data_IF_832063560309
#
_entry.id   IF_832063560309
#
_cell.length_a   1.000
_cell.length_b   1.000
_cell.length_c   1.000
_cell.angle_alpha   90.00
_cell.angle_beta   90.00
_cell.angle_gamma   90.00
#
_symmetry.space_group_name_H-M   'P 1'
#
loop_
_entity.id
_entity.type
_entity.pdbx_description
1 polymer ?
#
# COMPACT_ATOMS: atom_id res chain seq x y z
N UNK A 1 -3.22 -9.21 8.94
CA UNK A 1 -4.40 -8.62 9.73
C UNK A 1 -5.29 -7.83 8.68
N UNK A 2 -6.91 -8.40 8.96
CA UNK A 2 -7.71 -7.72 8.08
C UNK A 2 -8.42 -7.13 8.87
N UNK A 3 -8.72 -6.04 8.00
CA UNK A 3 -9.69 -4.71 8.76
C UNK A 3 -10.61 -4.22 7.68
N UNK A 4 -11.94 -3.84 7.94
CA UNK A 4 -12.74 -2.69 6.86
C UNK A 4 -11.90 -1.32 6.96
N UNK A 5 -12.21 -0.55 5.61
CA UNK A 5 -11.30 0.49 5.63
C UNK A 5 -12.54 1.53 5.16
N UNK A 6 -12.33 2.20 5.53
CA UNK A 6 -13.65 3.41 5.06
C UNK A 6 -12.37 4.71 5.44
N UNK A 7 -12.38 5.47 4.16
CA UNK A 7 -11.51 6.66 3.87
C UNK A 7 -12.08 7.86 3.53
N UNK A 8 -11.92 9.20 4.02
CA UNK A 8 -12.31 10.64 3.89
C UNK A 8 -11.15 11.15 3.64
N UNK A 9 -11.25 11.91 2.50
CA UNK A 9 -10.01 12.32 1.97
C UNK A 9 -10.61 13.89 1.71
N UNK A 10 -9.34 14.70 2.32
CA UNK A 10 -9.61 16.31 2.60
C UNK A 10 -8.84 16.53 2.01
N UNK A 11 -8.67 17.98 0.83
CA UNK A 11 -7.57 18.30 -0.31
C UNK A 11 -8.08 19.77 0.99
N UNK A 12 -6.05 19.66 1.18
CA UNK A 12 -6.04 21.35 1.76
C UNK A 12 -5.66 21.92 0.52
N UNK A 13 -5.62 23.25 0.54
CA UNK A 13 -4.60 24.38 0.19
C UNK A 13 -3.61 24.89 1.08
N UNK A 14 -2.29 24.91 -0.09
CA UNK A 14 -1.03 24.82 0.42
C UNK A 14 -1.19 25.72 1.78
N UNK A 15 -1.97 27.04 2.00
CA UNK A 15 -1.92 27.87 3.08
C UNK A 15 -2.63 26.89 4.07
N UNK A 16 -3.72 26.18 4.35
CA UNK A 16 -4.43 25.84 4.75
C UNK A 16 -3.09 24.45 5.39
N UNK A 17 -2.49 23.58 4.57
CA UNK A 17 -1.51 22.93 4.65
C UNK A 17 -0.56 23.08 6.28
N UNK A 18 0.19 24.24 5.58
CA UNK A 18 1.29 25.22 6.01
C UNK A 18 1.02 25.96 7.60
N UNK A 19 -0.14 26.10 7.41
CA UNK A 19 -0.99 26.24 9.00
C UNK A 19 -1.15 24.74 9.76
N UNK A 20 -1.52 24.06 9.39
CA UNK A 20 -1.44 22.84 10.20
C UNK A 20 0.08 22.10 10.62
N UNK A 21 1.00 22.58 9.59
CA UNK A 21 2.42 21.80 9.84
C UNK A 21 3.08 22.86 11.09
N UNK A 22 2.53 24.07 11.22
CA UNK A 22 2.94 25.14 12.11
C UNK A 22 2.60 24.71 13.07
N UNK A 23 1.43 24.35 13.17
CA UNK A 23 0.53 23.73 14.63
C UNK A 23 0.77 22.64 15.04
N UNK A 24 1.79 21.69 14.24
CA UNK A 24 1.77 20.05 14.75
C UNK A 24 3.47 20.35 14.62
N UNK A 25 3.95 21.21 13.95
CA UNK A 25 5.55 21.10 14.18
C UNK A 25 6.31 20.14 15.03
N UNK A 26 5.61 19.78 15.96
CA UNK A 26 6.44 18.89 16.93
C UNK A 26 5.92 17.09 16.58
N UNK A 27 5.65 17.21 15.42
CA UNK A 27 5.21 15.90 15.39
C UNK A 27 6.26 14.81 14.07
N UNK A 28 7.03 13.92 14.51
CA UNK A 28 8.09 13.63 13.48
C UNK A 28 7.05 13.23 12.19
N UNK A 29 7.57 14.02 10.57
CA UNK A 29 7.11 13.47 9.58
C UNK A 29 7.92 11.99 9.23
N UNK A 30 6.83 10.86 8.79
CA UNK A 30 7.48 9.78 8.98
C UNK A 30 7.73 9.51 6.60
N UNK A 31 8.87 9.13 6.77
CA UNK A 31 8.73 8.66 4.95
C UNK A 31 8.58 7.73 4.75
N UNK A 32 7.50 7.63 3.43
CA UNK A 32 7.10 6.09 2.81
C UNK A 32 7.66 5.90 1.51
N UNK A 33 7.58 4.63 1.08
CA UNK A 33 7.51 4.64 0.09
C UNK A 33 6.67 3.45 -0.56
N UNK A 34 6.14 3.34 -1.79
CA UNK A 34 4.74 2.73 -2.08
C UNK A 34 4.81 2.09 -3.19
N UNK A 35 5.16 1.35 -3.59
CA UNK A 35 5.54 0.35 -4.53
C UNK A 35 4.60 -0.33 -5.14
N UNK A 36 3.67 0.08 -6.68
CA UNK A 36 2.00 -0.35 -7.04
C UNK A 36 2.60 -1.53 -8.16
N UNK A 37 1.36 -2.84 -8.17
CA UNK A 37 1.71 -4.28 -8.67
C UNK A 37 0.52 -4.22 -9.06
N UNK A 38 1.02 -4.45 -10.24
CA UNK A 38 -0.17 -5.05 -11.61
C UNK A 38 0.48 -5.73 -12.62
N UNK A 39 -0.32 -6.41 -13.30
CA UNK A 39 0.18 -7.19 -14.34
C UNK A 39 0.05 -6.12 -15.95
N UNK A 40 1.18 -6.51 -16.89
CA UNK A 40 0.76 -5.21 -17.85
C UNK A 40 -0.47 -4.67 -18.25
N UNK A 41 -1.54 -5.90 -18.29
CA UNK A 41 -2.69 -5.78 -18.60
C UNK A 41 -3.58 -4.79 -17.78
N UNK A 42 -3.07 -4.43 -16.54
CA UNK A 42 -3.90 -4.19 -15.48
C UNK A 42 -5.10 -5.24 -15.17
N UNK A 43 -4.47 -6.59 -14.72
CA UNK A 43 -5.70 -7.59 -14.27
C UNK A 43 -5.95 -7.15 -13.11
N UNK A 44 -5.44 -6.76 -12.01
CA UNK A 44 -5.72 -6.21 -10.78
C UNK A 44 -6.65 -5.08 -10.72
N UNK A 45 -6.41 -3.78 -11.41
CA UNK A 45 -7.04 -2.95 -11.76
C UNK A 45 -8.70 -3.26 -12.11
N UNK A 46 -8.32 -3.95 -12.68
CA UNK A 46 -9.75 -4.98 -13.59
C UNK A 46 -10.85 -5.48 -12.72
N UNK A 47 -10.16 -5.98 -11.79
CA UNK A 47 -10.81 -6.72 -10.93
C UNK A 47 -10.96 -6.31 -9.41
N UNK A 48 -10.64 -4.88 -9.98
CA UNK A 48 -10.71 -4.17 -9.27
C UNK A 48 -10.12 -4.41 -7.37
N UNK A 49 -9.14 -5.06 -7.45
CA UNK A 49 -7.73 -4.87 -6.63
C UNK A 49 -6.84 -4.65 -6.87
N UNK A 50 -6.37 -3.67 -5.52
CA UNK A 50 -4.70 -2.97 -5.27
C UNK A 50 -4.32 -3.84 -4.39
N UNK A 51 -3.01 -3.79 -5.32
CA UNK A 51 -1.62 -4.35 -4.22
C UNK A 51 -0.90 -3.62 -4.32
N UNK A 52 0.20 -3.28 -2.99
CA UNK A 52 1.33 -2.61 -3.10
C UNK A 52 1.95 -3.30 -1.66
N UNK A 53 3.51 -2.59 -1.95
CA UNK A 53 4.30 -3.16 -1.28
C UNK A 53 4.73 -1.22 -0.78
N UNK A 54 4.86 -1.55 0.81
CA UNK A 54 5.27 -0.37 1.43
C UNK A 54 6.22 -0.62 2.07
N UNK A 55 7.55 0.32 1.93
CA UNK A 55 8.86 0.16 2.87
C UNK A 55 8.86 1.83 3.90
N UNK A 56 9.04 1.29 5.31
CA UNK A 56 8.56 2.18 6.08
C UNK A 56 10.78 2.15 6.67
N UNK A 57 10.54 3.69 7.59
CA UNK A 57 12.31 3.33 8.26
C UNK A 57 12.61 2.18 9.01
N UNK A 58 11.67 1.64 9.73
CA UNK A 58 11.49 0.36 10.88
C UNK A 58 10.87 -0.66 10.23
N UNK A 59 9.96 -1.12 9.06
CA UNK A 59 9.01 -2.30 8.45
C UNK A 59 9.15 -1.93 7.04
N UNK A 60 8.57 -3.06 6.54
CA UNK A 60 7.93 -3.08 5.59
C UNK A 60 6.49 -3.86 5.37
N UNK A 61 5.81 -3.34 4.28
CA UNK A 61 3.86 -3.84 4.36
C UNK A 61 3.60 -4.51 3.25
N UNK A 62 3.18 -5.62 2.86
CA UNK A 62 2.53 -6.05 1.43
C UNK A 62 0.90 -5.57 2.24
N UNK A 63 0.18 -4.90 1.12
CA UNK A 63 -1.22 -4.37 1.30
C UNK A 63 -1.84 -5.17 0.29
N UNK A 64 -3.08 -5.79 -0.25
CA UNK A 64 -4.41 -5.80 -0.52
C UNK A 64 -5.11 -5.66 -0.48
N UNK A 65 -6.15 -4.50 -1.53
CA UNK A 65 -7.15 -3.79 -0.93
C UNK A 65 -8.37 -4.61 -2.02
N UNK A 66 -9.31 -4.64 -1.63
CA UNK A 66 -10.77 -5.13 -2.26
C UNK A 66 -11.70 -4.36 -2.09
N UNK A 67 -12.15 -3.83 -2.73
CA UNK A 67 -13.43 -2.72 -2.72
C UNK A 67 -14.98 -3.53 -2.14
N UNK A 68 -15.80 -3.24 -1.28
CA UNK A 68 -16.36 -3.59 -0.27
C UNK A 68 -17.93 -2.77 -0.41
N UNK A 69 -19.13 -3.12 -0.03
CA UNK A 69 -20.30 -1.93 -0.43
C UNK A 69 -20.21 -0.37 0.06
N UNK A 70 -19.17 -0.63 1.03
CA UNK A 70 -18.89 0.40 2.33
C UNK A 70 -17.27 0.35 2.29
N UNK A 71 -16.47 1.49 1.88
CA UNK A 71 -14.91 1.31 2.33
C UNK A 71 -14.32 0.00 1.00
N UNK A 72 -13.18 -0.60 1.95
CA UNK A 72 -12.49 -1.65 1.93
C UNK A 72 -12.06 -2.61 2.42
N UNK A 73 -11.94 -3.86 2.09
CA UNK A 73 -11.60 -4.71 3.14
C UNK A 73 -9.85 -5.11 2.66
N UNK A 74 -9.45 -4.77 3.67
CA UNK A 74 -7.75 -3.92 3.96
C UNK A 74 -7.12 -5.75 4.45
N UNK A 75 -6.15 -6.58 3.62
CA UNK A 75 -5.20 -7.41 3.81
C UNK A 75 -3.89 -6.63 4.17
N UNK A 76 -3.21 -6.78 5.15
CA UNK A 76 -1.92 -6.51 5.58
C UNK A 76 -1.02 -7.88 6.13
N UNK A 77 -0.21 -7.65 5.22
CA UNK A 77 1.23 -8.33 6.27
C UNK A 77 3.02 -7.71 6.53
N UNK A 78 2.85 -7.54 7.71
CA UNK A 78 3.85 -6.69 8.02
C UNK A 78 5.43 -7.33 8.37
N UNK A 79 6.27 -7.03 7.72
CA UNK A 79 7.77 -7.70 7.35
C UNK A 79 8.88 -6.77 7.68
N UNK A 80 9.61 -7.46 7.79
CA UNK A 80 11.50 -6.61 8.04
C UNK A 80 11.74 -5.50 6.59
N UNK A 81 12.44 -4.62 6.92
CA UNK A 81 13.02 -3.83 5.73
C UNK A 81 13.51 -4.42 4.83
N UNK A 82 14.37 -5.56 5.32
CA UNK A 82 14.88 -6.24 4.28
C UNK A 82 14.39 -7.22 3.70
N UNK A 83 13.51 -7.76 4.05
CA UNK A 83 12.00 -8.39 3.52
C UNK A 83 11.33 -8.15 2.69
N UNK A 84 11.26 -6.27 2.81
CA UNK A 84 10.18 -5.67 2.22
C UNK A 84 10.82 -5.37 0.50
N UNK A 85 12.41 -5.04 0.80
CA UNK A 85 12.93 -4.64 -0.28
C UNK A 85 13.60 -5.63 -1.29
N UNK A 86 13.39 -6.98 -0.19
CA UNK A 86 13.90 -8.24 -1.08
C UNK A 86 12.71 -8.79 -2.33
N UNK A 87 11.18 -8.49 -1.39
CA UNK A 87 10.11 -8.53 -2.35
C UNK A 87 9.94 -8.00 -3.42
N UNK A 88 10.10 -6.39 -3.05
CA UNK A 88 10.01 -5.42 -4.49
C UNK A 88 10.97 -6.14 -5.79
N UNK A 89 12.04 -6.75 -5.24
CA UNK A 89 12.81 -7.12 -6.27
C UNK A 89 12.02 -8.22 -7.03
N UNK A 90 12.10 -9.10 -6.60
CA UNK A 90 11.55 -11.04 -6.63
C UNK A 90 10.35 -10.72 -6.87
N UNK A 91 9.34 -10.25 -6.48
CA UNK A 91 7.79 -10.30 -6.38
C UNK A 91 7.69 -11.61 -6.24
N UNK A 92 8.33 -12.24 -5.33
CA UNK A 92 7.70 -13.82 -4.65
C UNK A 92 7.61 -13.66 -3.24
N UNK A 93 6.10 -13.98 -3.39
CA UNK A 93 5.35 -13.46 -2.13
C UNK A 93 5.57 -14.58 -1.21
N UNK A 94 5.36 -14.58 -0.26
CA UNK A 94 5.33 -15.33 1.11
C UNK A 94 4.41 -15.99 0.90
N UNK A 95 3.88 -17.11 1.87
CA UNK A 95 2.41 -18.04 1.93
C UNK A 95 1.97 -16.85 2.91
N UNK A 96 0.89 -16.54 2.30
CA UNK A 96 0.05 -16.08 3.44
C UNK A 96 -1.32 -15.92 2.59
N UNK A 97 -1.80 -14.86 3.52
CA UNK A 97 -3.71 -14.56 2.78
C UNK A 97 -3.43 -13.58 1.51
N UNK A 98 -3.04 -12.87 1.55
CA UNK A 98 -2.91 -12.18 0.39
C UNK A 98 -2.46 -13.08 -1.06
N UNK A 99 -1.80 -14.23 -1.19
CA UNK A 99 -1.17 -15.33 -1.73
C UNK A 99 -2.01 -15.75 -2.09
N UNK A 100 -2.66 -16.10 -1.20
CA UNK A 100 -4.02 -17.25 -1.45
C UNK A 100 -5.26 -16.53 -2.14
N UNK A 101 -5.87 -15.37 -1.69
CA UNK A 101 -6.38 -14.59 -2.47
C UNK A 101 -6.47 -14.21 -4.04
N UNK A 102 -5.00 -13.95 -4.32
CA UNK A 102 -4.94 -13.61 -5.71
C UNK A 102 -4.76 -14.82 -6.20
N UNK A 103 -4.56 -16.11 -6.01
CA UNK A 103 -4.98 -17.21 -6.58
C UNK A 103 -6.40 -17.32 -6.90
N UNK A 104 -6.79 -17.31 -5.49
CA UNK A 104 -8.32 -17.21 -5.48
C UNK A 104 -8.84 -16.15 -6.37
N UNK A 105 -8.92 -15.98 -6.98
CA UNK A 105 -9.42 -14.63 -7.61
C UNK A 105 -8.64 -14.71 -9.40
N UNK A 106 -7.93 -15.74 -9.38
CA UNK A 106 -7.25 -16.12 -10.94
C UNK A 106 -6.10 -15.26 -11.01
N UNK A 107 -6.03 -14.58 -10.71
CA UNK A 107 -4.57 -13.56 -10.44
C UNK A 107 -3.06 -14.55 -10.97
N UNK A 108 -2.44 -13.94 -11.83
CA UNK A 108 -1.67 -14.81 -12.13
C UNK A 108 -0.08 -13.82 -11.46
N UNK A 109 0.40 -14.73 -10.52
CA UNK A 109 1.72 -14.17 -9.85
C UNK A 109 2.79 -13.92 -10.89
N UNK A 110 3.05 -14.61 -11.57
CA UNK A 110 4.28 -14.87 -12.71
C UNK A 110 4.07 -13.45 -13.49
N UNK A 111 2.98 -12.83 -13.68
CA UNK A 111 2.77 -11.49 -14.92
C UNK A 111 2.84 -10.58 -13.97
N UNK A 112 2.84 -10.72 -12.24
CA UNK A 112 2.71 -9.36 -11.84
C UNK A 112 4.12 -8.64 -11.96
N UNK A 113 4.14 -7.20 -11.68
CA UNK A 113 5.24 -6.10 -11.78
C UNK A 113 5.00 -5.16 -10.90
N UNK A 114 5.97 -4.45 -10.96
CA UNK A 114 5.72 -3.15 -10.36
C UNK A 114 5.84 -2.18 -11.41
N UNK A 115 4.47 -1.38 -11.20
CA UNK A 115 4.46 -0.27 -12.30
C UNK A 115 5.13 0.99 -12.24
N UNK A 116 5.20 1.24 -10.62
CA UNK A 116 6.16 2.33 -10.53
C UNK A 116 6.10 2.63 -8.74
N UNK A 117 6.73 3.59 -8.52
CA UNK A 117 6.49 3.75 -6.85
C UNK A 117 6.37 5.40 -6.88
N UNK A 118 6.19 5.78 -5.79
CA UNK A 118 6.08 6.92 -5.50
C UNK A 118 6.64 7.25 -3.55
N UNK A 119 7.46 7.86 -3.33
CA UNK A 119 7.52 8.37 -1.90
C UNK A 119 6.96 9.31 -1.71
N UNK A 120 6.72 9.50 -0.02
CA UNK A 120 5.74 10.25 0.51
C UNK A 120 6.16 11.02 2.14
N UNK A 121 6.23 11.94 2.33
CA UNK A 121 6.19 12.07 3.48
C UNK A 121 4.99 12.67 3.78
N UNK A 122 4.65 11.52 5.12
CA UNK A 122 3.83 11.61 6.13
C UNK A 122 3.79 12.34 7.30
N UNK A 123 2.74 13.32 8.09
CA UNK A 123 2.89 13.74 9.59
C UNK A 123 1.68 13.60 9.48
N UNK A 124 0.99 12.57 11.29
CA UNK A 124 0.41 12.09 11.39
C UNK A 124 -0.21 13.49 12.79
N UNK A 125 -1.56 13.69 12.87
CA UNK A 125 -2.09 14.69 13.72
C UNK A 125 -2.76 14.15 14.71
#
# INVERSE_FOLDING_TARGET
MNHLEIEYKTLLTKDEYNRLAMLFSHVTPVTQTNYYIDTPQSDMRNKKLSLRIRTLPTHGELTLKIPEKVGNMEYNLTMDCADAKALTKSLDFPDCQIKSILLERGVKLEDLTILGHLTTTRREY
#
